data_IF_886599148434
#
_entry.id   IF_886599148434
#
_cell.length_a   1.000
_cell.length_b   1.000
_cell.length_c   1.000
_cell.angle_alpha   90.00
_cell.angle_beta   90.00
_cell.angle_gamma   90.00
#
_symmetry.space_group_name_H-M   'P 1'
#
loop_
_entity.id
_entity.type
_entity.pdbx_description
1 polymer ?
#
# COMPACT_ATOMS: atom_id res chain seq x y z
N UNK A 1 -92.47 55.67 0.51
CA UNK A 1 -92.71 54.79 -0.06
C UNK A 1 -91.48 53.88 -0.24
N UNK A 2 -91.86 53.19 0.17
CA UNK A 2 -93.83 51.44 0.05
C UNK A 2 -92.98 50.40 0.40
N UNK A 3 -93.64 49.91 1.08
CA UNK A 3 -93.90 48.55 1.69
C UNK A 3 -93.66 47.35 0.30
N UNK A 4 -93.62 45.77 0.88
CA UNK A 4 -93.29 44.19 0.23
C UNK A 4 -94.53 43.44 -0.61
N UNK A 5 -93.88 42.64 -1.03
CA UNK A 5 -93.72 41.06 -0.31
C UNK A 5 -93.16 40.10 -1.13
N UNK A 6 -92.59 39.47 -0.11
CA UNK A 6 -93.31 37.69 -0.03
C UNK A 6 -93.24 36.94 -0.68
N UNK A 7 -92.86 35.67 0.07
CA UNK A 7 -93.40 34.10 -1.02
C UNK A 7 -92.03 33.70 -1.53
N UNK A 8 -91.74 32.27 -1.61
CA UNK A 8 -91.93 31.00 -0.61
C UNK A 8 -90.87 30.12 -0.93
N UNK A 9 -90.80 29.47 0.55
CA UNK A 9 -90.42 28.13 -0.05
C UNK A 9 -89.49 27.36 -0.99
N UNK A 10 -88.54 26.32 -1.12
CA UNK A 10 -88.74 24.72 -0.72
C UNK A 10 -87.52 24.34 -0.13
N UNK A 11 -87.66 22.86 0.97
CA UNK A 11 -86.72 22.13 1.30
C UNK A 11 -85.97 21.42 0.32
N UNK A 12 -84.59 21.13 1.04
CA UNK A 12 -84.13 19.84 0.11
C UNK A 12 -82.71 18.97 0.26
N UNK A 13 -82.94 18.02 1.57
CA UNK A 13 -82.07 16.49 1.36
C UNK A 13 -80.61 16.75 1.60
N UNK A 14 -80.10 16.24 2.23
CA UNK A 14 -78.98 15.60 3.25
C UNK A 14 -78.14 15.16 1.58
N UNK A 15 -77.18 14.83 1.49
CA UNK A 15 -76.25 14.16 1.11
C UNK A 15 -74.82 13.79 1.71
N UNK A 16 -74.18 13.00 2.39
CA UNK A 16 -72.57 12.81 3.16
C UNK A 16 -71.84 12.65 2.14
N UNK A 17 -70.76 13.25 1.90
CA UNK A 17 -69.39 13.28 1.62
C UNK A 17 -68.26 12.84 2.27
N UNK A 18 -68.31 11.83 1.92
CA UNK A 18 -67.00 11.10 3.43
C UNK A 18 -65.58 11.98 2.65
N UNK A 19 -64.54 12.64 3.84
CA UNK A 19 -63.70 12.54 4.08
C UNK A 19 -62.58 11.67 3.39
N UNK A 20 -62.05 11.70 2.12
CA UNK A 20 -61.43 10.74 1.33
C UNK A 20 -60.00 10.47 2.02
N UNK A 21 -59.51 9.39 2.13
CA UNK A 21 -58.25 8.64 2.69
C UNK A 21 -57.12 9.58 1.75
N UNK A 22 -56.82 10.17 2.29
CA UNK A 22 -55.51 11.23 1.46
C UNK A 22 -54.30 9.99 2.09
N UNK A 23 -53.71 9.13 1.26
CA UNK A 23 -53.06 8.09 1.07
C UNK A 23 -51.26 8.93 1.41
N UNK A 24 -50.94 8.36 2.64
CA UNK A 24 -49.70 8.77 3.41
C UNK A 24 -48.51 8.76 2.07
N UNK A 25 -47.70 9.21 1.30
CA UNK A 25 -46.54 8.94 0.50
C UNK A 25 -45.80 8.39 0.99
N UNK A 26 -45.31 7.54 1.09
CA UNK A 26 -44.04 7.07 1.77
C UNK A 26 -42.77 7.73 2.04
N UNK A 27 -42.61 8.38 2.92
CA UNK A 27 -41.00 8.87 2.85
C UNK A 27 -40.14 8.52 2.61
N UNK A 28 -39.73 8.36 1.35
CA UNK A 28 -37.95 7.85 1.13
C UNK A 28 -37.38 8.08 2.14
N UNK A 29 -36.98 7.19 3.22
CA UNK A 29 -35.93 7.26 4.12
C UNK A 29 -34.32 7.24 3.08
N UNK A 30 -34.04 8.41 3.77
CA UNK A 30 -33.24 8.95 3.69
C UNK A 30 -32.08 7.86 3.82
N UNK A 31 -31.62 7.11 3.16
CA UNK A 31 -30.20 6.23 3.41
C UNK A 31 -29.10 7.39 4.27
N UNK A 32 -28.64 7.01 5.30
CA UNK A 32 -27.52 7.59 5.93
C UNK A 32 -26.75 8.07 4.99
N UNK A 33 -26.21 8.52 4.60
CA UNK A 33 -25.05 9.49 3.76
C UNK A 33 -23.75 9.14 4.01
N UNK A 34 -23.24 7.77 3.76
CA UNK A 34 -22.09 7.06 3.63
C UNK A 34 -21.12 8.52 4.09
N UNK A 35 -20.62 7.91 5.85
CA UNK A 35 -19.14 9.37 5.59
C UNK A 35 -18.21 9.57 4.72
N UNK A 36 -18.90 10.85 3.80
CA UNK A 36 -17.49 10.70 2.69
C UNK A 36 -16.39 10.70 3.23
N UNK A 37 -15.64 9.56 3.11
CA UNK A 37 -14.06 10.21 3.07
C UNK A 37 -13.64 11.36 2.25
N UNK A 38 -12.56 11.26 3.09
CA UNK A 38 -12.28 12.84 2.80
C UNK A 38 -11.11 12.34 1.36
N UNK A 39 -11.29 13.59 0.47
CA UNK A 39 -10.92 13.13 -1.09
C UNK A 39 -9.15 13.30 -1.07
N UNK A 40 -8.62 12.05 -1.92
CA UNK A 40 -7.22 12.56 -2.03
C UNK A 40 -6.18 13.66 -2.36
N UNK A 41 -5.38 14.62 -1.83
CA UNK A 41 -4.42 15.27 -2.43
C UNK A 41 -4.33 15.14 -4.18
N UNK A 42 -4.14 16.49 -4.82
CA UNK A 42 -3.72 16.22 -5.89
C UNK A 42 -1.91 15.27 -6.11
N UNK A 43 -2.33 14.33 -6.80
CA UNK A 43 -0.75 13.80 -6.85
C UNK A 43 0.60 14.83 -7.26
N UNK A 44 0.46 15.54 -7.94
CA UNK A 44 1.14 16.94 -8.49
C UNK A 44 1.96 17.72 -7.20
N UNK A 45 0.78 17.79 -6.46
CA UNK A 45 0.98 17.97 -4.80
C UNK A 45 2.35 16.97 -4.00
N UNK A 46 1.43 16.11 -3.98
CA UNK A 46 2.43 14.83 -3.19
C UNK A 46 3.66 14.47 -3.99
N UNK A 47 3.85 14.56 -4.93
CA UNK A 47 5.07 14.72 -5.46
C UNK A 47 6.01 15.71 -5.43
N UNK A 48 5.52 17.19 -5.12
CA UNK A 48 6.12 18.51 -4.77
C UNK A 48 6.46 18.10 -2.90
N UNK A 49 5.94 17.60 -2.00
CA UNK A 49 5.74 17.31 -0.93
C UNK A 49 6.95 16.46 -0.70
N UNK A 50 6.72 15.25 -1.86
CA UNK A 50 7.89 14.58 -1.23
C UNK A 50 9.19 14.56 -2.14
N UNK A 51 9.39 14.93 -2.86
CA UNK A 51 10.63 15.97 -3.68
C UNK A 51 11.07 16.28 -2.85
N UNK A 52 10.58 17.53 -1.81
CA UNK A 52 11.45 18.37 -0.98
C UNK A 52 12.03 17.73 0.74
N UNK A 53 11.10 16.88 0.46
CA UNK A 53 11.64 15.68 1.71
C UNK A 53 12.69 14.83 1.31
N UNK A 54 12.82 14.04 0.11
CA UNK A 54 13.47 13.33 -0.27
C UNK A 54 14.69 13.61 -0.81
N UNK A 55 14.81 15.27 -1.64
CA UNK A 55 16.01 15.94 -1.48
C UNK A 55 17.21 15.93 -0.46
N UNK A 56 17.80 15.07 -0.84
CA UNK A 56 19.09 14.79 -0.16
C UNK A 56 19.60 13.41 -0.20
N UNK A 57 20.55 13.26 0.32
CA UNK A 57 21.35 11.63 0.84
C UNK A 57 20.84 10.62 0.39
N UNK A 58 19.79 10.71 0.11
CA UNK A 58 18.36 9.66 0.39
C UNK A 58 17.75 9.78 -1.23
N UNK A 59 17.80 11.19 -2.14
CA UNK A 59 17.84 10.76 -3.29
C UNK A 59 17.90 10.77 -4.38
N UNK A 60 19.21 10.14 -4.04
CA UNK A 60 19.95 9.22 -5.06
C UNK A 60 18.98 8.47 -5.21
N UNK A 61 19.19 7.65 -4.88
CA UNK A 61 18.21 6.24 -4.65
C UNK A 61 16.79 6.27 -5.45
N UNK A 62 16.06 7.29 -5.61
CA UNK A 62 14.61 7.85 -6.22
C UNK A 62 14.78 6.94 -7.63
N UNK A 63 16.18 6.97 -8.23
CA UNK A 63 16.21 6.98 -9.63
C UNK A 63 16.32 4.99 -9.95
N UNK A 64 16.66 4.30 -8.33
CA UNK A 64 15.97 2.86 -8.26
C UNK A 64 14.79 2.25 -8.23
N UNK A 65 14.37 3.29 -7.83
CA UNK A 65 12.84 2.78 -7.77
C UNK A 65 11.90 2.76 -9.51
N UNK A 66 12.42 3.93 -10.12
CA UNK A 66 12.13 4.34 -11.72
C UNK A 66 12.51 2.75 -12.03
N UNK A 67 11.81 1.35 -11.74
CA UNK A 67 12.15 0.26 -12.80
C UNK A 67 11.43 -0.11 -14.25
N UNK A 68 12.13 0.32 -15.28
CA UNK A 68 11.48 0.09 -16.14
C UNK A 68 11.38 -1.46 -16.35
N UNK A 69 10.44 -1.91 -17.47
CA UNK A 69 8.98 -2.28 -17.42
C UNK A 69 8.58 -3.80 -16.72
N UNK A 70 8.19 -3.89 -16.26
CA UNK A 70 7.42 -5.40 -15.92
C UNK A 70 7.89 -6.53 -16.81
N UNK A 71 8.55 -7.29 -15.38
CA UNK A 71 8.31 -8.75 -15.71
C UNK A 71 9.34 -9.25 -15.26
N UNK A 72 10.68 -8.77 -14.61
CA UNK A 72 11.92 -9.64 -14.32
C UNK A 72 11.72 -10.10 -12.73
N UNK A 73 10.74 -9.97 -12.18
CA UNK A 73 10.97 -10.40 -10.77
C UNK A 73 9.63 -10.91 -10.12
N UNK A 74 8.83 -12.03 -10.62
CA UNK A 74 8.25 -12.67 -10.03
C UNK A 74 8.69 -14.31 -9.88
N UNK A 75 9.17 -14.60 -10.80
CA UNK A 75 10.04 -15.54 -11.06
C UNK A 75 11.69 -16.12 -11.18
N UNK A 76 12.12 -15.09 -10.59
CA UNK A 76 13.62 -14.90 -10.17
C UNK A 76 14.35 -15.96 -9.17
N UNK A 77 14.66 -17.27 -9.51
CA UNK A 77 15.46 -17.86 -8.94
C UNK A 77 17.03 -17.62 -8.67
N UNK A 78 17.47 -18.18 -7.65
CA UNK A 78 18.89 -17.98 -7.94
C UNK A 78 19.89 -18.96 -8.89
N UNK A 79 21.20 -18.12 -9.24
CA UNK A 79 21.42 -18.51 -10.91
C UNK A 79 22.16 -19.25 -10.32
N UNK A 80 22.29 -20.45 -9.06
CA UNK A 80 23.58 -21.00 -8.32
C UNK A 80 23.84 -21.81 -9.38
N UNK A 81 25.31 -22.35 -10.23
CA UNK A 81 25.88 -22.85 -10.87
C UNK A 81 25.00 -23.08 -12.52
N UNK A 82 24.74 -21.69 -12.55
CA UNK A 82 23.37 -21.73 -13.50
C UNK A 82 24.93 -21.90 -14.98
N UNK A 83 24.37 -21.99 -16.20
CA UNK A 83 25.25 -22.31 -17.89
C UNK A 83 25.39 -20.89 -17.80
N UNK A 84 26.96 -20.38 -18.12
CA UNK A 84 27.36 -19.18 -18.31
C UNK A 84 26.08 -18.21 -19.41
N UNK A 85 25.70 -17.04 -18.91
CA UNK A 85 24.94 -16.48 -19.85
C UNK A 85 25.06 -16.11 -21.18
N UNK A 86 24.20 -16.06 -22.36
CA UNK A 86 24.53 -15.30 -23.60
C UNK A 86 26.16 -14.50 -23.38
N UNK A 87 26.70 -14.95 -24.09
CA UNK A 87 27.86 -13.92 -23.88
C UNK A 87 27.51 -12.19 -24.42
N UNK A 88 26.47 -12.23 -25.30
CA UNK A 88 25.76 -11.29 -26.10
C UNK A 88 24.89 -10.03 -24.94
N UNK A 89 24.21 -11.05 -23.80
CA UNK A 89 23.38 -10.62 -22.77
C UNK A 89 24.11 -10.09 -21.37
N UNK A 90 24.39 -8.85 -21.16
CA UNK A 90 24.88 -8.25 -20.02
C UNK A 90 24.00 -7.89 -19.11
N UNK A 91 24.06 -9.03 -17.66
CA UNK A 91 22.74 -9.15 -16.87
C UNK A 91 23.35 -7.28 -15.49
N UNK A 92 22.24 -6.62 -15.36
CA UNK A 92 22.15 -6.13 -15.05
C UNK A 92 22.97 -6.39 -13.28
N UNK A 93 23.59 -5.45 -12.73
CA UNK A 93 24.78 -5.45 -11.51
C UNK A 93 23.83 -6.14 -10.64
N UNK A 94 22.36 -6.04 -10.36
CA UNK A 94 21.39 -7.31 -8.95
C UNK A 94 21.63 -8.55 -9.72
N UNK A 95 22.02 -9.22 -10.67
CA UNK A 95 21.93 -10.31 -11.32
C UNK A 95 23.16 -11.10 -10.91
N UNK A 96 24.17 -10.38 -11.17
CA UNK A 96 26.05 -10.03 -11.18
C UNK A 96 26.37 -9.88 -9.72
N UNK A 97 25.75 -9.97 -8.31
CA UNK A 97 26.28 -9.80 -7.47
C UNK A 97 26.30 -11.50 -6.87
N UNK A 98 27.68 -11.51 -5.61
CA UNK A 98 27.57 -12.40 -5.49
C UNK A 98 26.49 -13.34 -4.51
N UNK A 99 26.14 -12.00 -4.15
CA UNK A 99 24.43 -12.20 -3.07
C UNK A 99 23.63 -11.48 -3.58
N UNK A 100 22.76 -12.08 -5.31
CA UNK A 100 22.04 -11.54 -6.19
C UNK A 100 20.32 -11.07 -6.00
N UNK A 101 20.03 -10.30 -6.14
CA UNK A 101 18.16 -10.07 -5.81
C UNK A 101 17.54 -9.42 -6.88
N UNK A 102 16.29 -9.17 -6.69
CA UNK A 102 15.32 -9.38 -7.45
C UNK A 102 14.41 -8.01 -6.73
N UNK A 103 13.74 -6.90 -7.45
CA UNK A 103 12.67 -6.13 -6.56
C UNK A 103 11.23 -6.62 -7.01
N UNK A 104 10.89 -6.29 -5.76
CA UNK A 104 8.96 -6.75 -5.51
C UNK A 104 8.49 -5.31 -5.60
N UNK A 105 7.02 -4.95 -5.75
CA UNK A 105 6.31 -4.02 -5.82
C UNK A 105 5.98 -4.07 -4.60
N UNK A 106 5.81 -3.16 -3.48
CA UNK A 106 4.89 -2.57 -2.61
C UNK A 106 3.64 -1.68 -2.85
N UNK A 107 2.57 -2.27 -2.67
CA UNK A 107 1.91 -1.18 -2.61
C UNK A 107 0.79 -0.77 -1.39
N UNK A 108 0.44 0.44 -1.19
CA UNK A 108 0.03 0.96 -0.19
C UNK A 108 -0.55 2.06 -1.18
N UNK A 109 -2.00 1.98 -0.48
CA UNK A 109 -3.20 3.23 -1.08
C UNK A 109 -3.01 4.21 0.18
N UNK A 110 -2.30 4.04 1.19
CA UNK A 110 -2.36 5.13 2.25
C UNK A 110 -1.30 5.76 2.03
N UNK A 111 -0.20 5.75 1.33
CA UNK A 111 1.31 6.04 1.32
C UNK A 111 1.51 6.55 0.26
N UNK A 112 2.12 7.89 0.28
CA UNK A 112 3.28 8.56 -1.38
C UNK A 112 4.10 8.18 -1.39
N UNK A 113 4.99 7.36 -2.25
CA UNK A 113 4.40 7.14 -3.41
C UNK A 113 3.64 5.89 -3.07
N UNK A 114 2.71 5.69 -3.19
CA UNK A 114 1.91 4.35 -3.78
C UNK A 114 2.75 3.35 -3.88
N UNK A 115 3.49 3.15 -4.64
CA UNK A 115 4.06 2.02 -5.21
C UNK A 115 5.59 1.86 -4.87
N UNK A 116 6.20 1.07 -3.82
CA UNK A 116 7.62 1.27 -3.27
C UNK A 116 8.20 -0.30 -3.69
N UNK A 117 9.39 -0.33 -4.49
CA UNK A 117 10.03 -1.21 -4.95
C UNK A 117 10.93 -2.08 -3.72
N UNK A 118 11.00 -2.79 -3.01
CA UNK A 118 11.17 -3.55 -1.97
C UNK A 118 12.97 -4.41 -3.16
N UNK A 119 13.97 -4.50 -2.36
CA UNK A 119 14.55 -5.94 -2.97
C UNK A 119 14.65 -7.11 -2.00
N UNK A 120 15.13 -8.15 -2.79
CA UNK A 120 14.78 -9.40 -2.18
C UNK A 120 15.51 -10.46 -2.77
N UNK A 121 16.22 -10.53 -2.06
CA UNK A 121 17.87 -11.93 -1.85
C UNK A 121 17.35 -13.20 -2.62
N UNK A 122 17.75 -13.22 -4.11
CA UNK A 122 17.53 -14.94 -4.55
C UNK A 122 18.25 -16.09 -3.53
N UNK A 123 19.13 -15.76 -3.71
CA UNK A 123 20.14 -16.83 -2.86
C UNK A 123 19.70 -16.75 -1.75
N UNK A 124 20.28 -18.01 -0.55
CA UNK A 124 20.45 -17.51 1.08
C UNK A 124 21.61 -17.62 1.26
N UNK A 125 22.58 -18.42 0.73
CA UNK A 125 24.04 -18.21 0.67
C UNK A 125 24.76 -17.41 -0.52
N UNK A 126 25.74 -17.12 -0.60
CA UNK A 126 26.46 -16.45 -1.70
C UNK A 126 27.15 -16.99 -3.04
N UNK A 127 27.09 -16.89 -4.34
CA UNK A 127 27.41 -17.25 -5.22
C UNK A 127 29.24 -16.91 -5.21
N UNK A 128 30.27 -17.65 -4.31
CA UNK A 128 31.82 -17.52 -4.26
C UNK A 128 32.17 -19.00 -4.64
N UNK A 129 31.73 -19.86 -5.09
CA UNK A 129 32.14 -20.94 -5.77
C UNK A 129 32.73 -20.08 -6.93
N UNK A 130 33.94 -21.02 -8.25
CA UNK A 130 34.63 -20.77 -8.99
C UNK A 130 33.66 -20.53 -10.41
N UNK A 131 32.75 -21.46 -10.06
CA UNK A 131 31.15 -21.53 -11.29
C UNK A 131 30.31 -21.11 -10.89
N UNK A 132 30.49 -19.65 -10.04
CA UNK A 132 29.16 -19.39 -9.25
C UNK A 132 28.35 -20.12 -8.30
N UNK A 133 29.00 -21.34 -7.44
CA UNK A 133 28.14 -21.97 -6.78
C UNK A 133 28.04 -21.35 -5.43
N UNK A 134 26.84 -21.41 -4.79
CA UNK A 134 26.45 -20.80 -3.67
C UNK A 134 27.20 -21.63 -2.15
N UNK A 135 27.95 -21.01 -1.84
CA UNK A 135 28.55 -21.29 -0.30
C UNK A 135 27.53 -20.81 1.03
N UNK A 136 27.09 -22.11 1.63
CA UNK A 136 25.72 -21.28 2.37
C UNK A 136 26.55 -21.62 4.02
N UNK A 137 27.65 -21.64 4.01
CA UNK A 137 28.08 -20.97 5.20
C UNK A 137 28.40 -19.69 5.48
N UNK A 138 28.19 -18.88 4.35
CA UNK A 138 27.85 -17.03 3.73
C UNK A 138 26.63 -17.00 3.55
N UNK A 139 26.13 -15.83 3.84
CA UNK A 139 24.38 -15.54 3.75
C UNK A 139 24.17 -14.35 2.78
N UNK A 140 23.02 -14.77 1.94
CA UNK A 140 22.73 -13.03 0.87
C UNK A 140 22.07 -12.46 2.50
N UNK A 141 22.50 -11.25 2.36
CA UNK A 141 21.30 -10.34 3.52
C UNK A 141 20.84 -9.11 2.60
N UNK A 142 19.88 -8.73 3.35
CA UNK A 142 19.17 -7.09 2.61
C UNK A 142 19.90 -6.75 3.51
N UNK A 143 19.94 -5.01 2.16
CA UNK A 143 20.74 -3.86 2.69
C UNK A 143 19.62 -2.86 3.03
N UNK A 144 19.35 -2.40 4.32
CA UNK A 144 18.18 -2.29 4.57
C UNK A 144 19.12 -0.32 4.82
N UNK A 145 18.05 0.43 4.00
CA UNK A 145 18.21 1.93 4.22
C UNK A 145 16.75 2.75 4.91
N UNK A 146 17.07 3.64 5.66
CA UNK A 146 15.75 4.71 5.66
C UNK A 146 15.22 5.41 4.65
N UNK A 147 13.60 5.45 4.48
CA UNK A 147 13.35 6.19 3.32
C UNK A 147 12.10 7.15 3.98
N UNK A 148 11.93 8.03 3.16
CA UNK A 148 10.52 9.02 3.88
C UNK A 148 10.02 8.79 2.96
N UNK A 149 8.62 8.51 3.18
CA UNK A 149 6.96 8.26 2.64
C UNK A 149 6.57 9.56 2.95
N UNK A 150 5.18 10.06 2.83
CA UNK A 150 4.08 10.78 2.87
C UNK A 150 3.01 9.63 3.40
N UNK A 151 2.53 9.62 4.79
CA UNK A 151 1.65 9.12 5.31
C UNK A 151 0.12 9.73 5.47
N UNK A 152 -0.88 9.24 4.42
CA UNK A 152 -2.38 9.60 4.86
C UNK A 152 -3.02 9.58 5.89
N UNK A 153 -2.94 10.36 6.95
CA UNK A 153 -3.97 10.58 8.08
C UNK A 153 -5.25 10.13 8.13
N UNK A 154 -6.05 9.70 9.32
CA UNK A 154 -7.21 9.33 9.33
C UNK A 154 -8.10 10.83 9.09
N UNK A 155 -7.23 12.03 9.70
CA UNK A 155 -7.69 13.27 9.63
C UNK A 155 -8.21 14.23 8.33
N UNK A 156 -8.49 15.39 8.36
CA UNK A 156 -8.73 15.75 6.92
C UNK A 156 -8.66 17.23 7.17
N UNK A 157 -8.36 18.16 6.19
CA UNK A 157 -8.24 19.52 6.46
C UNK A 157 -9.17 20.46 4.66
N UNK A 158 -10.02 20.82 5.10
CA UNK A 158 -10.98 21.44 3.77
C UNK A 158 -11.38 20.00 2.87
N UNK A 159 -11.74 18.94 4.28
CA UNK A 159 -12.13 18.16 2.97
C UNK A 159 -11.17 17.18 2.07
N UNK A 160 -9.81 17.63 2.35
CA UNK A 160 -8.78 16.76 1.55
C UNK A 160 -8.20 15.64 2.58
N UNK A 161 -7.32 14.64 2.26
CA UNK A 161 -6.84 13.94 3.30
C UNK A 161 -5.39 14.79 3.80
N UNK A 162 -5.09 14.33 4.83
CA UNK A 162 -4.02 15.35 5.39
C UNK A 162 -2.82 13.55 5.18
N UNK A 163 -1.59 14.81 5.17
CA UNK A 163 -0.51 13.32 5.30
C UNK A 163 0.74 13.79 6.14
N UNK A 164 1.45 13.00 6.62
CA UNK A 164 2.18 13.53 7.28
C UNK A 164 3.90 12.59 7.09
N UNK A 165 4.71 12.89 6.95
CA UNK A 165 6.24 12.07 7.17
C UNK A 165 5.91 11.13 7.81
N UNK A 166 6.72 9.79 7.48
CA UNK A 166 7.16 8.56 7.87
C UNK A 166 8.29 7.97 7.39
N UNK A 167 8.98 7.92 8.15
CA UNK A 167 10.49 6.70 7.86
C UNK A 167 10.21 5.25 8.02
N UNK A 168 10.23 5.04 6.52
CA UNK A 168 10.08 4.00 6.31
C UNK A 168 11.37 2.69 6.11
N UNK A 169 11.87 1.80 7.00
CA UNK A 169 12.92 0.79 6.39
C UNK A 169 12.49 0.19 4.83
N UNK A 170 13.34 0.53 4.12
CA UNK A 170 13.24 -0.18 2.53
C UNK A 170 14.69 -1.10 1.91
N UNK A 171 14.37 -2.38 1.90
CA UNK A 171 15.36 -3.24 1.24
C UNK A 171 15.81 -2.63 -0.38
N UNK A 172 17.07 -2.30 -0.56
CA UNK A 172 17.95 -2.03 -1.61
C UNK A 172 18.52 -2.36 -2.16
N UNK A 173 19.08 -3.79 -1.85
CA UNK A 173 19.55 -4.44 -2.61
C UNK A 173 19.99 -5.91 -1.78
N UNK A 174 20.80 -6.32 -1.63
CA UNK A 174 22.01 -8.10 -1.14
C UNK A 174 22.81 -7.99 -1.07
N UNK A 175 23.44 -8.04 0.02
CA UNK A 175 25.19 -8.12 0.46
C UNK A 175 25.14 -9.51 0.78
N UNK A 176 26.65 -9.92 0.62
CA UNK A 176 27.26 -11.10 1.36
C UNK A 176 28.03 -10.90 2.91
N UNK A 177 27.40 -11.80 3.98
CA UNK A 177 27.89 -11.52 5.04
C UNK A 177 28.29 -12.99 5.61
N UNK A 178 29.00 -13.37 6.61
CA UNK A 178 28.69 -14.34 7.14
C UNK A 178 27.36 -15.04 7.55
N UNK A 179 28.14 -16.77 7.65
CA UNK A 179 26.27 -17.41 8.00
C UNK A 179 25.96 -17.01 9.50
N UNK A 180 24.70 -17.62 9.63
CA UNK A 180 24.70 -17.36 11.59
C UNK A 180 25.37 -18.88 12.04
N UNK A 181 25.58 -18.45 13.16
CA UNK A 181 27.07 -19.54 13.86
C UNK A 181 26.08 -20.46 14.55
N UNK A 182 26.20 -21.55 14.02
CA UNK A 182 25.46 -22.95 14.38
C UNK A 182 25.47 -23.28 16.11
N UNK A 183 26.50 -22.52 16.64
CA UNK A 183 26.67 -22.58 18.17
C UNK A 183 25.76 -21.76 19.13
N UNK A 184 25.49 -20.97 18.68
CA UNK A 184 24.50 -19.92 19.43
C UNK A 184 22.81 -20.21 19.60
N UNK A 185 22.34 -21.07 18.88
CA UNK A 185 20.70 -21.97 19.06
C UNK A 185 20.79 -22.82 19.80
N UNK A 186 21.91 -23.66 19.62
CA UNK A 186 22.64 -24.40 20.50
C UNK A 186 22.63 -24.15 22.14
N UNK A 187 23.25 -23.03 22.35
CA UNK A 187 23.80 -22.25 23.80
C UNK A 187 21.46 -22.15 24.32
N UNK A 188 20.91 -21.34 23.57
CA UNK A 188 19.63 -21.19 24.04
C UNK A 188 18.84 -22.40 24.40
N UNK A 189 18.38 -23.16 23.21
CA UNK A 189 18.07 -24.15 23.60
C UNK A 189 18.20 -25.52 24.66
N UNK A 190 20.12 -25.43 25.02
CA UNK A 190 19.90 -26.11 26.35
C UNK A 190 20.03 -25.43 27.87
N UNK A 191 19.46 -24.06 27.33
CA UNK A 191 18.91 -23.52 29.03
C UNK A 191 17.40 -23.79 29.16
N UNK A 192 16.97 -23.33 27.70
CA UNK A 192 15.09 -24.36 27.98
C UNK A 192 15.01 -25.46 28.32
N UNK A 193 15.99 -26.51 28.41
CA UNK A 193 15.41 -27.55 28.73
C UNK A 193 15.78 -27.69 30.43
N UNK A 194 16.49 -27.00 30.90
CA UNK A 194 17.21 -27.27 32.11
C UNK A 194 16.24 -26.25 33.62
N UNK A 195 15.36 -25.84 32.91
CA UNK A 195 14.44 -25.29 33.18
C UNK A 195 13.14 -25.82 33.72
N UNK A 196 12.46 -26.77 33.52
CA UNK A 196 11.69 -27.58 33.80
C UNK A 196 11.37 -28.70 35.04
N UNK A 197 10.62 -27.99 35.68
CA UNK A 197 10.81 -28.66 36.97
C UNK A 197 9.62 -30.26 36.93
#
# INVERSE_FOLDING_TARGET
MLGPPVWALVAGVLLALSPGRAGGAPKAGRRPARARGCADRPEELLEQLYGRLAAGVLGAFHHTLQLGPREQARNASCPAGGRPADRRFRPPTNLRSVSPWAYRISYDPGRFPRYLPEAYCLCRGCLTGPRGEEDVRLRSAPVLVPAVVLRRTPGCAGGRAVYVEEYVTVPVGCTCVPGPDKDADAVNSSLDKSARP
#
